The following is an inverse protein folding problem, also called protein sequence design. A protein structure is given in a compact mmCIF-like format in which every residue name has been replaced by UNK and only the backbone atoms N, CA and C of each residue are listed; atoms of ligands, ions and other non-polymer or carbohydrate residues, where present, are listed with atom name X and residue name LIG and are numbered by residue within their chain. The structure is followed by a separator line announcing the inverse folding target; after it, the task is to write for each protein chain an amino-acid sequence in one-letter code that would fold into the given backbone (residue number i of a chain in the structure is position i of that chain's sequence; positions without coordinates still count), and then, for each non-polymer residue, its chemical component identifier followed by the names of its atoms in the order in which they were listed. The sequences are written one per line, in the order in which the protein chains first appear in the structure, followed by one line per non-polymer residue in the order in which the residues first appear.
data_IF_816671305037
#
_entry.id   IF_816671305037
#
_cell.length_a   1.000
_cell.length_b   1.000
_cell.length_c   1.000
_cell.angle_alpha   90.00
_cell.angle_beta   90.00
_cell.angle_gamma   90.00
#
_symmetry.space_group_name_H-M   'P 1'
#
loop_
_entity.id
_entity.type
_entity.pdbx_description
1 polymer ?
#
# COMPACT_ATOMS: atom_id res chain seq x y z
N UNK A 1 -4.56 2.14 -1.01
CA UNK A 1 -3.75 1.30 -0.74
C UNK A 1 -3.10 0.63 0.97
N UNK A 2 -2.00 -0.27 1.18
CA UNK A 2 -1.79 -1.33 1.83
C UNK A 2 -0.12 -0.85 1.37
N UNK A 3 -0.09 0.27 2.68
CA UNK A 3 2.00 0.58 3.19
C UNK A 3 1.72 -0.21 4.25
N UNK A 4 2.50 -1.17 4.31
CA UNK A 4 3.17 -1.56 5.48
C UNK A 4 3.26 -0.89 6.98
N UNK A 5 4.16 0.71 6.83
CA UNK A 5 4.16 1.15 7.34
C UNK A 5 3.51 2.05 8.32
N UNK A 6 2.51 2.22 7.02
CA UNK A 6 1.52 3.61 7.47
C UNK A 6 -0.07 2.36 8.03
N UNK A 7 0.60 1.11 7.70
CA UNK A 7 -0.39 -0.03 8.16
C UNK A 7 -0.02 -0.67 9.99
N UNK A 8 0.82 0.46 10.38
CA UNK A 8 1.51 -0.45 11.83
C UNK A 8 2.46 -1.27 11.73
N UNK A 9 3.34 -1.57 10.74
CA UNK A 9 4.39 -2.29 10.86
C UNK A 9 5.68 -1.64 10.01
N UNK A 10 6.16 -0.50 11.05
CA UNK A 10 7.30 0.45 10.83
C UNK A 10 9.10 -0.63 10.45
N UNK A 11 8.65 -2.24 10.85
CA UNK A 11 10.16 -2.96 10.51
C UNK A 11 9.79 -3.56 9.48
N UNK A 12 9.21 -3.71 8.87
CA UNK A 12 8.67 -4.70 7.81
C UNK A 12 9.48 -4.14 6.28
N UNK A 13 10.13 -2.63 6.15
CA UNK A 13 10.15 -2.92 4.79
C UNK A 13 11.02 -1.54 4.99
N UNK A 14 12.29 -1.56 4.43
CA UNK A 14 13.61 -0.10 5.22
C UNK A 14 15.43 -0.66 4.66
N UNK A 15 16.43 0.45 5.26
CA UNK A 15 17.38 0.32 4.49
C UNK A 15 17.98 -0.36 5.40
N UNK A 16 18.59 -1.64 5.32
CA UNK A 16 19.67 -2.26 6.07
C UNK A 16 19.13 -4.15 6.49
N UNK A 17 19.95 -4.48 7.17
CA UNK A 17 19.30 -5.65 7.97
C UNK A 17 18.91 -6.15 8.96
N UNK A 18 18.08 -4.87 9.25
CA UNK A 18 16.91 -4.89 10.41
C UNK A 18 15.69 -4.60 9.99
N UNK A 19 15.16 -4.49 8.89
CA UNK A 19 13.67 -4.71 8.11
C UNK A 19 13.60 -6.26 7.83
N UNK A 20 12.47 -6.52 7.26
CA UNK A 20 12.67 -7.64 7.10
C UNK A 20 12.93 -7.72 5.67
N UNK A 21 12.16 -6.92 4.86
CA UNK A 21 12.74 -6.56 3.58
C UNK A 21 13.72 -5.82 3.45
N UNK A 22 14.83 -5.61 3.31
CA UNK A 22 16.36 -5.12 3.21
C UNK A 22 16.23 -4.42 1.67
N UNK A 23 16.03 -2.99 1.65
CA UNK A 23 16.17 -2.15 0.45
C UNK A 23 16.88 -2.05 0.02
N UNK A 24 18.59 -2.53 0.33
CA UNK A 24 19.86 -1.89 0.42
C UNK A 24 19.82 -3.20 -0.81
N UNK A 25 19.11 -4.02 -0.95
CA UNK A 25 19.30 -5.48 -1.73
C UNK A 25 18.42 -5.84 -2.86
N UNK A 26 18.66 -6.28 -3.87
CA UNK A 26 17.71 -6.57 -4.48
C UNK A 26 16.61 -7.15 -4.29
N UNK A 27 15.57 -7.40 -4.53
CA UNK A 27 14.51 -8.15 -4.00
C UNK A 27 13.33 -8.61 -5.43
N UNK A 28 12.48 -9.56 -5.21
CA UNK A 28 11.16 -9.76 -6.26
C UNK A 28 10.20 -9.36 -5.21
N UNK A 29 9.38 -8.77 -6.15
CA UNK A 29 7.94 -8.44 -5.71
C UNK A 29 6.58 -9.65 -6.42
N UNK A 30 6.15 -9.70 -5.52
CA UNK A 30 4.68 -11.22 -6.16
C UNK A 30 3.94 -10.46 -5.98
N UNK A 31 2.98 -10.01 -6.80
CA UNK A 31 1.43 -9.15 -6.63
C UNK A 31 0.55 -10.30 -7.77
N UNK A 32 -0.48 -10.86 -7.04
CA UNK A 32 -1.34 -12.23 -7.35
C UNK A 32 -3.06 -11.18 -7.45
N UNK A 33 -3.44 -11.33 -8.30
CA UNK A 33 -5.14 -10.34 -8.49
C UNK A 33 -5.92 -12.23 -8.65
N UNK A 34 -7.10 -11.75 -6.98
CA UNK A 34 -7.46 -12.95 -6.87
C UNK A 34 -9.02 -12.77 -7.52
N UNK A 35 -9.68 -14.12 -8.28
CA UNK A 35 -11.09 -13.80 -8.15
C UNK A 35 -11.99 -14.57 -7.58
N UNK A 36 -13.54 -14.03 -7.29
CA UNK A 36 -14.58 -15.16 -6.58
C UNK A 36 -14.56 -16.39 -7.02
N UNK A 37 -14.35 -16.71 -7.97
CA UNK A 37 -14.20 -18.18 -8.20
C UNK A 37 -13.03 -18.77 -8.88
N UNK A 38 -12.16 -18.11 -8.69
CA UNK A 38 -10.62 -18.27 -9.31
C UNK A 38 -10.26 -19.06 -10.43
N UNK A 39 -11.19 -17.88 -11.42
CA UNK A 39 -11.29 -18.06 -13.26
C UNK A 39 -10.65 -16.92 -13.64
N UNK A 40 -10.13 -16.36 -14.93
CA UNK A 40 -10.26 -15.51 -15.85
C UNK A 40 -11.34 -14.94 -15.49
N UNK A 41 -12.34 -14.82 -15.75
CA UNK A 41 -13.82 -14.45 -16.16
C UNK A 41 -14.37 -14.11 -14.69
N UNK A 42 -13.94 -14.56 -13.24
CA UNK A 42 -14.44 -14.15 -12.10
C UNK A 42 -14.28 -12.35 -11.81
N UNK A 43 -15.05 -12.37 -10.32
CA UNK A 43 -15.22 -10.59 -10.55
C UNK A 43 -13.85 -10.90 -9.56
N UNK A 44 -13.16 -9.79 -9.58
CA UNK A 44 -11.54 -9.20 -8.57
C UNK A 44 -12.26 -9.11 -7.62
N UNK A 45 -11.64 -10.16 -6.61
CA UNK A 45 -12.56 -10.58 -4.80
C UNK A 45 -10.84 -9.29 -3.74
N UNK A 46 -9.36 -10.17 -5.09
CA UNK A 46 -7.94 -9.52 -3.59
C UNK A 46 -7.18 -10.05 -4.49
N UNK A 47 -6.23 -8.53 -4.15
CA UNK A 47 -4.56 -8.40 -4.14
C UNK A 47 -4.27 -8.82 -3.31
N UNK A 48 -3.29 -9.64 -3.23
CA UNK A 48 -2.05 -10.34 -2.56
C UNK A 48 -0.98 -10.01 -2.84
N UNK A 49 0.05 -9.74 -2.19
CA UNK A 49 1.87 -9.31 -2.45
C UNK A 49 2.41 -10.13 -1.12
N UNK A 50 3.33 -10.64 -1.61
CA UNK A 50 4.93 -11.22 -0.79
C UNK A 50 5.91 -10.50 -1.78
N UNK A 51 7.32 -11.05 -0.90
CA UNK A 51 8.41 -10.89 -1.37
C UNK A 51 8.72 -12.17 -1.15
N UNK A 52 10.22 -11.76 -2.29
CA UNK A 52 11.53 -12.89 -1.99
C UNK A 52 12.54 -12.07 -2.08
N UNK A 53 13.79 -12.38 -1.39
CA UNK A 53 14.48 -11.98 -0.96
C UNK A 53 15.86 -12.35 -0.49
N UNK A 54 16.89 -12.93 -1.04
CA UNK A 54 18.39 -14.00 -0.70
C UNK A 54 17.40 -15.26 -0.79
N UNK A 55 16.45 -15.40 -1.60
CA UNK A 55 16.45 -17.45 -1.73
C UNK A 55 14.78 -16.97 -0.87
N UNK A 56 14.65 -16.43 0.33
CA UNK A 56 13.72 -16.66 1.08
C UNK A 56 12.14 -16.08 0.49
N UNK A 57 11.12 -16.58 1.13
CA UNK A 57 9.71 -16.33 0.53
C UNK A 57 9.64 -15.27 1.67
N UNK A 58 8.98 -14.36 1.72
CA UNK A 58 8.75 -13.10 2.94
C UNK A 58 7.05 -12.63 2.95
N UNK A 59 6.51 -13.12 3.47
CA UNK A 59 5.11 -12.91 3.57
C UNK A 59 4.91 -11.36 3.59
N UNK A 60 3.79 -10.48 3.24
CA UNK A 60 2.87 -9.13 3.63
C UNK A 60 3.09 -9.43 4.99
N UNK A 61 2.89 -7.93 5.81
CA UNK A 61 2.66 -8.64 7.15
C UNK A 61 0.92 -8.03 7.32
N UNK A 62 0.40 -8.38 8.47
CA UNK A 62 -1.44 -8.04 8.62
C UNK A 62 -1.15 -6.88 8.80
N UNK A 63 -1.88 -5.59 8.18
CA UNK A 63 -2.22 -4.52 9.11
C UNK A 63 -3.10 -4.20 10.39
N UNK A 64 -1.88 -4.28 11.20
CA UNK A 64 -1.69 -4.48 12.36
C UNK A 64 -3.40 -3.71 13.18
N UNK A 65 -3.18 -2.42 12.44
CA UNK A 65 -3.48 -1.47 13.37
C UNK A 65 -5.08 -1.21 13.49
N UNK A 66 -5.71 -2.53 12.19
CA UNK A 66 -7.02 -2.35 12.18
C UNK A 66 -7.53 -3.07 13.65
N UNK A 67 -6.69 -3.83 13.91
CA UNK A 67 -7.09 -4.64 14.90
C UNK A 67 -7.90 -5.85 14.79
N UNK A 68 -9.17 -6.21 15.02
CA UNK A 68 -10.34 -7.54 14.59
C UNK A 68 -9.70 -7.40 13.23
N UNK A 69 -9.91 -6.61 12.31
CA UNK A 69 -10.05 -6.39 10.90
C UNK A 69 -8.75 -6.40 10.11
N UNK A 70 -7.72 -6.95 11.05
CA UNK A 70 -6.35 -7.24 10.03
C UNK A 70 -6.03 -7.96 8.64
N UNK A 71 -5.73 -8.05 7.98
CA UNK A 71 -5.28 -8.55 6.66
C UNK A 71 -3.84 -8.29 6.27
N UNK A 72 -3.52 -8.89 5.57
CA UNK A 72 -2.12 -8.50 4.43
C UNK A 72 -2.35 -8.48 3.06
N UNK A 73 -4.10 -8.32 2.70
CA UNK A 73 -3.99 -8.21 1.46
C UNK A 73 -5.47 -6.81 1.19
N UNK A 74 -5.89 -6.65 -0.11
CA UNK A 74 -6.62 -5.48 -0.22
C UNK A 74 -7.63 -6.37 -1.10
N UNK A 75 -8.93 -5.93 0.24
CA UNK A 75 -10.28 -6.27 -0.01
C UNK A 75 -11.03 -5.40 0.14
N UNK A 76 -12.63 -5.48 -0.85
CA UNK A 76 -13.40 -4.13 -0.17
C UNK A 76 -13.35 -3.71 0.89
N UNK A 77 -13.11 -4.92 1.75
CA UNK A 77 -13.55 -4.62 3.62
C UNK A 77 -12.58 -4.26 4.02
N UNK A 78 -11.15 -4.44 3.29
CA UNK A 78 -9.89 -4.06 4.11
C UNK A 78 -10.03 -2.47 3.56
N UNK A 79 -10.27 -1.98 2.30
CA UNK A 79 -10.72 -0.29 1.99
C UNK A 79 -11.34 0.17 2.68
N UNK A 80 -12.57 -0.08 3.27
CA UNK A 80 -13.69 0.26 3.90
C UNK A 80 -13.48 0.37 5.39
N UNK A 81 -12.88 -0.33 6.01
CA UNK A 81 -12.03 -0.81 7.45
C UNK A 81 -11.03 0.38 8.19
N UNK A 82 -10.35 0.16 7.01
CA UNK A 82 -8.81 1.30 6.58
C UNK A 82 -9.75 2.61 6.60
N UNK A 83 -10.47 3.29 5.35
CA UNK A 83 -10.67 3.97 5.80
C UNK A 83 -12.19 4.80 6.77
N UNK A 84 -12.33 3.79 7.11
CA UNK A 84 -12.90 4.49 8.54
C UNK A 84 -12.05 4.53 9.66
N UNK A 85 -11.13 4.04 9.66
CA UNK A 85 -10.22 4.29 10.79
C UNK A 85 -9.50 5.62 10.64
N UNK A 86 -9.20 5.85 9.28
CA UNK A 86 -8.57 6.99 8.98
C UNK A 86 -9.44 8.43 8.68
N UNK A 87 -10.52 8.32 9.08
CA UNK A 87 -11.76 9.58 8.33
C UNK A 87 -11.62 9.92 7.41
N UNK A 88 -11.46 9.04 6.56
CA UNK A 88 -10.87 8.99 5.03
C UNK A 88 -12.35 8.80 3.80
N UNK A 89 -12.87 9.56 3.07
CA UNK A 89 -13.56 9.44 1.99
C UNK A 89 -13.67 7.89 1.04
N UNK A 90 -14.57 7.40 0.83
CA UNK A 90 -15.00 6.17 0.36
C UNK A 90 -14.85 6.29 -0.92
N UNK A 91 -14.28 6.83 -1.53
CA UNK A 91 -13.93 7.29 -3.18
C UNK A 91 -13.97 5.71 -3.66
N UNK A 92 -13.12 4.95 -3.63
CA UNK A 92 -12.87 3.90 -3.94
C UNK A 92 -13.68 3.28 -4.07
N UNK A 93 -15.04 3.16 -3.62
CA UNK A 93 -15.93 2.20 -3.51
C UNK A 93 -17.11 2.86 -4.17
N UNK A 94 -17.33 4.43 -4.10
CA UNK A 94 -17.99 4.98 -5.39
C UNK A 94 -17.59 4.66 -6.76
N UNK A 95 -16.33 4.54 -7.14
CA UNK A 95 -16.50 3.91 -8.17
C UNK A 95 -16.14 2.60 -8.63
N UNK A 96 -16.94 1.61 -7.94
CA UNK A 96 -17.38 0.28 -7.98
C UNK A 96 -15.93 -0.67 -7.51
N UNK A 97 -15.40 -0.22 -6.92
CA UNK A 97 -14.59 -0.89 -6.08
C UNK A 97 -13.62 -1.95 -6.40
N UNK A 98 -13.68 -3.46 -5.95
CA UNK A 98 -12.62 -4.27 -6.52
C UNK A 98 -13.31 -4.55 -7.43
N UNK A 99 -14.28 -4.72 -8.08
CA UNK A 99 -15.24 -5.39 -9.18
C UNK A 99 -14.36 -4.44 -10.16
N UNK A 100 -15.03 -2.70 -10.11
CA UNK A 100 -14.88 -1.87 -11.11
C UNK A 100 -13.08 -1.52 -11.43
N UNK A 101 -12.49 -2.27 -10.63
CA UNK A 101 -10.71 -2.05 -11.15
C UNK A 101 -10.54 -3.66 -11.72
N UNK A 102 -11.46 -4.47 -11.57
CA UNK A 102 -11.18 -5.99 -12.02
C UNK A 102 -11.87 -5.76 -13.45
N UNK A 103 -12.79 -5.23 -13.74
CA UNK A 103 -13.54 -4.66 -15.01
C UNK A 103 -12.21 -3.92 -15.42
N UNK A 104 -11.95 -3.43 -15.42
CA UNK A 104 -10.92 -2.19 -16.23
C UNK A 104 -9.46 -3.31 -16.55
N UNK A 105 -9.00 -4.02 -15.29
CA UNK A 105 -8.18 -5.31 -15.79
C UNK A 105 -8.48 -6.04 -17.08
N UNK A 106 -9.38 -6.50 -16.92
CA UNK A 106 -10.44 -7.51 -18.18
C UNK A 106 -9.95 -6.43 -19.32
N UNK A 107 -10.46 -5.74 -19.75
CA UNK A 107 -9.99 -4.70 -20.84
C UNK A 107 -8.10 -4.70 -21.29
N UNK A 108 -7.62 -4.99 -20.50
CA UNK A 108 -6.04 -5.21 -20.85
C UNK A 108 -5.59 -3.65 -20.30
N UNK A 109 -3.90 -4.15 -19.86
CA UNK A 109 -3.56 -3.04 -19.01
C UNK A 109 -2.10 -2.84 -19.92
N UNK A 110 -1.72 -1.79 -19.66
CA UNK A 110 -0.01 -1.75 -19.88
C UNK A 110 0.95 -1.21 -18.87
N UNK A 111 1.87 -2.08 -19.34
CA UNK A 111 2.96 -1.94 -18.04
C UNK A 111 3.96 -0.38 -18.21
N UNK A 112 3.73 0.14 -17.26
CA UNK A 112 4.55 1.25 -17.32
C UNK A 112 5.53 0.84 -16.33
N UNK A 113 7.22 2.06 -15.96
CA UNK A 113 7.80 2.13 -15.41
C UNK A 113 8.28 3.52 -15.65
N UNK A 114 8.25 4.34 -14.13
CA UNK A 114 8.76 5.87 -14.40
C UNK A 114 9.76 5.89 -12.87
N UNK A 115 10.86 6.74 -12.87
CA UNK A 115 11.03 7.34 -11.88
C UNK A 115 10.46 9.13 -11.66
N UNK A 116 10.20 9.60 -10.93
CA UNK A 116 9.70 11.05 -10.86
C UNK A 116 9.68 11.34 -9.25
N UNK A 117 9.45 12.70 -9.16
CA UNK A 117 9.71 13.69 -7.82
C UNK A 117 8.29 14.05 -8.27
N UNK A 118 7.47 14.46 -6.73
CA UNK A 118 6.43 14.97 -6.46
C UNK A 118 6.61 16.50 -6.21
N UNK A 119 6.82 17.35 -7.29
CA UNK A 119 6.57 18.77 -6.73
C UNK A 119 5.59 19.57 -6.42
N UNK A 120 4.27 18.85 -6.06
CA UNK A 120 3.23 18.77 -5.81
C UNK A 120 3.07 19.08 -4.20
N UNK A 121 3.48 17.57 -3.27
CA UNK A 121 3.51 17.54 -2.13
C UNK A 121 4.76 16.80 -1.44
N UNK A 122 5.77 16.85 -2.35
CA UNK A 122 7.16 16.46 -1.77
C UNK A 122 7.44 14.59 -1.86
N UNK A 123 6.52 14.16 -2.27
CA UNK A 123 6.03 12.37 -1.90
C UNK A 123 5.84 12.32 -0.36
N UNK A 124 5.18 12.97 0.55
CA UNK A 124 4.89 13.43 1.93
C UNK A 124 4.02 11.99 1.99
N UNK A 125 2.97 11.70 0.95
CA UNK A 125 1.80 10.72 0.74
C UNK A 125 2.47 9.40 0.94
N UNK A 126 3.33 9.21 0.47
CA UNK A 126 4.37 7.60 0.46
C UNK A 126 5.56 7.31 1.42
N UNK A 127 6.15 8.48 1.96
CA UNK A 127 7.02 8.07 2.96
C UNK A 127 7.40 9.10 4.01
N UNK A 128 6.80 10.05 4.55
CA UNK A 128 6.85 11.07 5.75
C UNK A 128 5.07 10.90 6.04
N UNK A 129 5.04 12.11 6.73
CA UNK A 129 3.47 12.50 7.04
C UNK A 129 2.74 13.13 6.68
N UNK A 130 1.01 12.53 6.44
CA UNK A 130 0.39 13.14 5.48
C UNK A 130 -0.63 13.10 5.36
N UNK A 131 -1.87 14.13 5.30
CA UNK A 131 -1.50 15.78 5.33
C UNK A 131 -0.39 16.39 6.30
N UNK A 132 -0.32 17.35 5.87
CA UNK A 132 0.60 18.50 7.37
C UNK A 132 -0.65 19.26 7.95
N UNK A 133 -1.73 19.47 8.11
CA UNK A 133 -2.71 20.10 8.80
C UNK A 133 -3.46 18.63 9.73
N UNK A 134 -2.48 17.53 9.92
CA UNK A 134 -2.91 16.89 10.99
C UNK A 134 -2.22 16.35 12.07
N UNK A 135 -2.33 15.99 13.02
CA UNK A 135 -1.31 15.15 14.01
C UNK A 135 -0.80 14.18 13.69
N UNK A 136 0.70 14.05 13.53
CA UNK A 136 1.62 12.94 13.07
C UNK A 136 1.04 11.50 13.85
N UNK A 137 0.09 11.92 14.95
CA UNK A 137 -0.29 10.85 15.96
C UNK A 137 -1.60 10.03 15.49
N UNK A 138 -2.41 10.60 14.62
CA UNK A 138 -3.33 10.19 14.34
C UNK A 138 -3.46 8.93 13.31
N UNK A 139 -3.91 7.65 13.27
CA UNK A 139 -4.02 7.26 12.33
C UNK A 139 -3.70 7.31 11.00
N UNK A 140 -2.84 6.66 10.09
CA UNK A 140 -2.99 7.02 8.94
C UNK A 140 -2.44 8.34 8.35
N UNK A 141 -1.65 9.01 9.31
CA UNK A 141 -1.12 10.19 8.86
C UNK A 141 0.44 9.89 8.41
N UNK A 142 1.28 9.09 9.26
CA UNK A 142 2.24 8.83 9.33
C UNK A 142 2.56 7.56 8.31
N UNK A 143 3.66 7.49 7.42
CA UNK A 143 3.67 6.45 6.06
C UNK A 143 5.14 6.05 6.16
N UNK A 144 6.22 6.53 6.53
CA UNK A 144 7.53 6.75 6.70
C UNK A 144 8.44 7.34 7.49
N UNK A 145 9.70 7.38 8.13
CA UNK A 145 10.50 8.54 8.68
C UNK A 145 11.36 9.41 8.06
N UNK A 146 10.93 9.67 6.96
CA UNK A 146 11.31 11.09 5.87
C UNK A 146 10.87 12.23 6.93
N UNK A 147 11.97 12.84 6.93
CA UNK A 147 11.23 14.32 7.27
C UNK A 147 10.27 15.13 6.39
N UNK A 148 10.61 14.98 5.39
CA UNK A 148 9.56 15.72 4.21
C UNK A 148 9.57 17.31 4.22
N UNK A 149 8.62 18.03 3.61
CA UNK A 149 8.13 19.19 3.73
C UNK A 149 9.54 19.75 2.67
N UNK A 150 9.34 21.08 2.78
CA UNK A 150 10.57 21.76 1.79
C UNK A 150 11.82 21.18 1.69
N UNK A 151 12.33 20.93 2.81
CA UNK A 151 14.05 20.08 2.51
C UNK A 151 13.59 18.90 1.67
N UNK A 152 12.50 18.64 1.52
CA UNK A 152 12.55 17.19 0.35
C UNK A 152 11.98 17.93 -0.97
N UNK A 153 11.39 19.08 -1.34
CA UNK A 153 11.29 19.53 -2.37
C UNK A 153 12.16 19.36 -3.57
N UNK A 154 11.63 19.19 -4.67
CA UNK A 154 12.97 18.55 -5.63
C UNK A 154 13.68 20.13 -6.23
N UNK A 155 15.12 19.83 -6.52
CA UNK A 155 15.59 21.26 -6.50
C UNK A 155 15.72 21.05 -8.36
#
# INVERSE_FOLDING_TARGET
DINPYRMGNPGFYGRGSQYTVDTTKPMTVVTQFLTDDGTDAGDLTEIRRFYLQDGQTIASPSSTILGPDDTDSITDAFCDAKKDLFGDVKDYQEHGGMKGMGESLDRGHVMIFSLWDDVEVNMLWLDSAYPLDKPVTDPGIKRGDCPGGVTSTPT
#
